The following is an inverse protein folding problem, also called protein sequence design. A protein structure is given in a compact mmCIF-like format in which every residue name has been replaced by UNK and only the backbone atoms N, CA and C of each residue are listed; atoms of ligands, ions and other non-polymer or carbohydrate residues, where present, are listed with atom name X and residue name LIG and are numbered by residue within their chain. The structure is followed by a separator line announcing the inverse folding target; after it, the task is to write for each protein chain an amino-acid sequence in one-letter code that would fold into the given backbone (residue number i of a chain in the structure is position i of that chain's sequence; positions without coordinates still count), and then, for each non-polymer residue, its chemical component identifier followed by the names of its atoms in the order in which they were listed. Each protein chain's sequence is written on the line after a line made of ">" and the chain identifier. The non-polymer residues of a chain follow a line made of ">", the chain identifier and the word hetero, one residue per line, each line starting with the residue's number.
data_IF_495522234170
#
_entry.id   IF_495522234170
#
_cell.length_a   1.000
_cell.length_b   1.000
_cell.length_c   1.000
_cell.angle_alpha   90.00
_cell.angle_beta   90.00
_cell.angle_gamma   90.00
#
_symmetry.space_group_name_H-M   'P 1'
#
loop_
_entity.id
_entity.type
_entity.pdbx_description
1 polymer ?
#
# COMPACT_ATOMS: atom_id res chain seq x y z
N UNK A 1 12.49 2.97 -5.88
CA UNK A 1 12.39 2.21 -4.83
C UNK A 1 12.39 3.03 -3.53
N UNK A 2 10.90 2.73 -2.36
CA UNK A 2 11.08 3.95 -1.44
C UNK A 2 12.51 3.13 -0.63
N UNK A 3 12.94 1.86 -0.47
CA UNK A 3 13.73 1.69 -0.08
C UNK A 3 15.48 1.51 -0.11
N UNK A 4 15.27 2.53 -1.20
CA UNK A 4 17.30 2.42 -1.58
C UNK A 4 16.62 3.96 -2.50
N UNK A 5 17.39 5.27 -2.37
CA UNK A 5 17.23 6.26 -3.01
C UNK A 5 15.67 7.04 -3.20
N UNK A 6 14.68 6.21 -3.12
CA UNK A 6 13.47 7.26 -2.79
C UNK A 6 12.88 7.87 -1.52
N UNK A 7 13.76 8.25 -0.81
CA UNK A 7 13.66 9.21 0.49
C UNK A 7 14.07 10.49 0.22
N UNK A 8 15.05 10.59 -1.29
CA UNK A 8 14.62 12.11 -1.52
C UNK A 8 14.11 12.61 -2.49
N UNK A 9 12.95 11.41 -2.60
CA UNK A 9 11.55 12.20 -3.10
C UNK A 9 10.44 12.42 -2.16
N UNK A 10 10.85 11.76 -1.20
CA UNK A 10 9.36 11.69 0.18
C UNK A 10 10.31 12.87 1.62
N UNK A 11 11.00 12.29 1.47
CA UNK A 11 11.81 13.92 2.16
C UNK A 11 11.28 15.33 2.57
N UNK A 12 11.42 15.55 1.14
CA UNK A 12 10.83 17.94 0.97
C UNK A 12 9.38 17.38 1.68
N UNK A 13 8.87 16.38 1.42
CA UNK A 13 6.85 16.78 1.49
C UNK A 13 6.83 16.60 3.14
N UNK A 14 8.04 15.49 3.50
CA UNK A 14 7.22 15.24 4.94
C UNK A 14 7.98 16.35 5.97
N UNK A 15 9.43 16.64 5.63
CA UNK A 15 9.36 17.61 6.51
C UNK A 15 8.92 19.15 6.34
N UNK A 16 7.87 19.57 5.19
CA UNK A 16 7.17 20.21 4.85
C UNK A 16 5.44 20.22 5.50
N UNK A 17 5.46 18.90 6.52
CA UNK A 17 4.72 18.38 7.42
C UNK A 17 4.89 18.62 8.73
N UNK A 18 5.92 18.70 9.04
CA UNK A 18 6.77 19.16 10.68
C UNK A 18 7.51 18.14 11.06
N UNK A 19 7.70 17.08 10.37
CA UNK A 19 8.25 15.70 10.90
C UNK A 19 9.39 16.29 11.51
N UNK A 20 9.34 15.34 12.81
CA UNK A 20 11.02 15.28 13.32
C UNK A 20 12.01 14.32 12.76
N UNK A 21 11.53 13.04 11.85
CA UNK A 21 12.65 12.78 11.06
C UNK A 21 11.67 12.16 9.70
N UNK A 22 11.81 12.95 8.87
CA UNK A 22 11.47 12.57 7.63
C UNK A 22 11.77 11.34 7.25
N UNK A 23 13.17 10.98 7.14
CA UNK A 23 13.96 10.19 6.48
C UNK A 23 13.38 8.48 6.92
N UNK A 24 13.18 8.65 8.43
CA UNK A 24 12.61 7.31 8.96
C UNK A 24 11.24 6.92 8.39
N UNK A 25 10.50 8.31 8.68
CA UNK A 25 8.93 7.89 7.88
C UNK A 25 9.02 7.39 6.39
N UNK A 26 9.90 8.02 5.80
CA UNK A 26 10.04 7.91 4.11
C UNK A 26 10.33 6.33 4.42
N UNK A 27 10.99 5.70 4.74
CA UNK A 27 11.47 4.35 4.62
C UNK A 27 10.98 2.92 5.23
N UNK A 28 9.86 3.74 6.69
CA UNK A 28 8.56 3.07 7.31
C UNK A 28 7.31 3.08 6.05
N UNK A 29 7.29 3.77 5.38
CA UNK A 29 6.58 4.45 4.25
C UNK A 29 6.86 2.84 3.05
N UNK A 30 7.85 2.58 2.64
CA UNK A 30 8.45 1.96 1.81
C UNK A 30 8.26 -0.15 2.81
N UNK A 31 8.55 0.52 3.80
CA UNK A 31 8.01 -1.14 4.03
C UNK A 31 6.85 -1.36 4.27
N UNK A 32 5.91 -0.33 4.84
CA UNK A 32 4.51 -1.02 5.00
C UNK A 32 4.09 -1.01 3.26
N UNK A 33 4.21 -0.44 2.29
CA UNK A 33 3.91 -0.56 0.96
C UNK A 33 4.27 -2.05 0.62
N UNK A 34 5.81 -2.50 0.98
CA UNK A 34 5.97 -3.87 0.64
C UNK A 34 5.76 -5.18 1.67
N UNK A 35 5.33 -5.06 2.80
CA UNK A 35 4.58 -5.40 3.87
C UNK A 35 3.12 -6.09 3.32
N UNK A 36 2.52 -4.88 3.10
CA UNK A 36 0.96 -4.85 1.96
C UNK A 36 0.97 -5.79 1.02
N UNK A 37 1.95 -5.39 -0.26
CA UNK A 37 2.10 -6.16 -0.91
C UNK A 37 2.46 -7.56 -0.96
N UNK A 38 3.55 -7.90 0.15
CA UNK A 38 3.19 -9.39 0.35
C UNK A 38 2.02 -10.06 1.07
N UNK A 39 1.37 -8.89 1.77
CA UNK A 39 0.56 -9.48 2.18
C UNK A 39 -0.84 -9.90 1.52
N UNK A 40 -1.01 -9.25 -0.01
CA UNK A 40 -1.83 -9.31 -1.01
C UNK A 40 -1.18 -10.61 -1.81
N UNK A 41 0.13 -11.00 -1.88
CA UNK A 41 0.68 -11.76 -2.85
C UNK A 41 0.09 -13.28 -1.89
N UNK A 42 0.21 -13.08 -0.87
CA UNK A 42 0.52 -14.30 0.15
C UNK A 42 -1.04 -14.99 0.49
N UNK A 43 -2.20 -13.83 0.34
CA UNK A 43 -3.66 -13.64 0.41
C UNK A 43 -4.04 -13.80 1.61
N UNK A 44 -3.19 -13.14 2.56
CA UNK A 44 -3.36 -12.40 4.01
C UNK A 44 -2.90 -11.49 4.71
N UNK A 45 -3.53 -10.91 5.66
CA UNK A 45 -4.64 -10.62 5.74
C UNK A 45 -5.36 -9.48 4.20
N UNK A 46 -5.59 -10.13 3.14
CA UNK A 46 -5.69 -9.89 1.63
C UNK A 46 -7.11 -8.67 1.99
N UNK A 47 -7.88 -8.36 2.40
CA UNK A 47 -8.68 -7.57 1.90
C UNK A 47 -8.41 -6.32 2.63
N UNK A 48 -7.83 -6.88 4.05
CA UNK A 48 -7.16 -5.45 5.10
C UNK A 48 -5.76 -4.74 4.20
N UNK A 49 -4.75 -5.94 3.86
CA UNK A 49 -4.03 -4.74 2.89
C UNK A 49 -4.20 -4.54 1.25
N UNK A 50 -5.43 -5.11 0.81
CA UNK A 50 -5.41 -4.52 -0.74
C UNK A 50 -6.72 -3.33 -0.17
N UNK A 51 -7.11 -3.27 0.96
CA UNK A 51 -8.10 -1.95 1.14
C UNK A 51 -7.00 -0.86 1.34
N UNK A 52 -6.31 -0.78 2.45
CA UNK A 52 -5.30 0.19 2.89
C UNK A 52 -4.16 0.48 1.56
N UNK A 53 -4.03 -0.65 0.62
CA UNK A 53 -3.44 -0.15 -0.38
C UNK A 53 -3.85 0.42 -1.77
N UNK A 54 -5.02 0.32 -1.61
CA UNK A 54 -6.12 1.16 -2.43
C UNK A 54 -6.20 2.57 -2.18
N UNK A 55 -6.81 2.52 -0.69
CA UNK A 55 -6.51 3.92 0.06
C UNK A 55 -5.29 5.17 -0.34
N UNK A 56 -4.28 4.12 0.24
CA UNK A 56 -3.03 4.72 -0.07
C UNK A 56 -2.24 5.36 -1.31
N UNK A 57 -2.67 4.54 -2.56
CA UNK A 57 -2.48 5.04 -3.79
C UNK A 57 -3.29 5.96 -4.18
N UNK A 58 -4.35 6.33 -3.83
CA UNK A 58 -5.27 7.56 -3.76
C UNK A 58 -4.50 8.78 -3.47
N UNK A 59 -4.57 8.68 -2.03
CA UNK A 59 -3.31 9.47 -0.97
C UNK A 59 -2.00 9.65 -1.68
N UNK A 60 -1.34 9.19 -2.00
CA UNK A 60 0.24 9.50 -2.76
C UNK A 60 -0.18 9.78 -4.28
N UNK A 61 -0.72 9.54 -5.07
CA UNK A 61 -1.49 9.74 -6.53
C UNK A 61 -1.69 10.94 -6.61
N UNK A 62 -2.85 11.41 -5.37
CA UNK A 62 -3.62 12.93 -5.70
C UNK A 62 -2.12 13.32 -5.01
N UNK A 63 -1.47 13.70 -3.38
CA UNK A 63 -0.74 14.74 -3.20
C UNK A 63 0.78 14.75 -4.45
N UNK A 64 1.31 14.06 -4.97
CA UNK A 64 2.46 13.44 -5.49
C UNK A 64 2.11 13.96 -7.13
N UNK A 65 0.94 14.25 -8.04
CA UNK A 65 0.65 13.64 -8.97
C UNK A 65 -0.76 14.91 -9.48
N UNK A 66 -1.27 16.12 -8.51
CA UNK A 66 -2.06 17.02 -9.11
C UNK A 66 -2.31 17.21 -10.20
N UNK A 67 -0.67 17.29 -10.61
CA UNK A 67 -0.47 18.88 -12.18
C UNK A 67 -0.85 18.22 -12.87
N UNK A 68 -0.24 16.09 -13.07
CA UNK A 68 0.04 15.62 -14.30
C UNK A 68 -1.20 14.18 -14.00
N UNK A 69 -2.25 14.59 -15.09
CA UNK A 69 -3.51 13.37 -14.71
C UNK A 69 -3.49 12.17 -15.34
N UNK A 70 -2.68 11.81 -16.30
CA UNK A 70 -1.66 10.58 -16.82
C UNK A 70 -1.15 9.70 -15.37
N UNK A 71 -0.37 10.27 -14.40
CA UNK A 71 0.32 9.41 -13.71
C UNK A 71 -0.62 9.96 -12.27
N UNK A 72 -1.85 10.53 -12.08
CA UNK A 72 -2.81 10.61 -11.53
C UNK A 72 -3.53 9.47 -11.45
N UNK A 73 -4.27 9.51 -13.19
CA UNK A 73 -4.58 8.54 -13.45
C UNK A 73 -4.55 6.90 -12.92
N UNK A 74 -3.53 7.13 -13.72
CA UNK A 74 -2.33 5.53 -12.84
C UNK A 74 -2.59 5.13 -11.67
N UNK A 75 -2.06 5.79 -10.65
CA UNK A 75 -2.63 5.22 -9.31
C UNK A 75 -3.95 5.42 -8.85
N UNK A 76 -5.00 6.16 -9.34
CA UNK A 76 -6.10 5.73 -9.69
C UNK A 76 -6.96 4.29 -9.81
N UNK A 77 -6.13 4.07 -11.30
CA UNK A 77 -6.57 1.90 -11.60
C UNK A 77 -6.15 1.36 -10.74
N UNK A 78 -4.55 1.71 -10.28
CA UNK A 78 -3.99 0.66 -9.06
C UNK A 78 -5.18 0.82 -7.91
N UNK A 79 -5.51 1.61 -7.38
CA UNK A 79 -6.67 2.10 -6.51
C UNK A 79 -7.80 0.93 -6.82
N UNK A 80 -8.30 1.26 -7.87
CA UNK A 80 -9.31 0.20 -8.16
C UNK A 80 -9.19 -1.08 -8.33
N UNK A 81 -8.21 -1.76 -8.41
CA UNK A 81 -7.71 -3.35 -9.32
C UNK A 81 -7.20 -3.20 -7.26
N UNK A 82 -6.73 -2.80 -6.41
CA UNK A 82 -6.77 -2.95 -4.85
C UNK A 82 -8.29 -2.81 -4.63
N UNK A 83 -8.90 -2.39 -4.41
CA UNK A 83 -10.37 -2.14 -4.26
C UNK A 83 -11.45 -3.39 -4.98
N UNK A 84 -10.69 -4.06 -5.57
CA UNK A 84 -11.54 -5.10 -6.00
C UNK A 84 -10.83 -6.29 -5.45
N UNK A 85 -9.47 -6.50 -5.39
CA UNK A 85 -9.19 -7.43 -4.54
C UNK A 85 -9.72 -7.52 -3.03
N UNK A 86 -10.34 -6.27 -2.53
CA UNK A 86 -10.58 -6.35 -1.04
C UNK A 86 -11.75 -6.90 -1.02
N UNK A 87 -12.78 -6.55 -1.98
CA UNK A 87 -14.30 -7.14 -2.50
C UNK A 87 -13.86 -8.70 -2.43
N UNK A 88 -13.08 -8.94 -3.70
CA UNK A 88 -13.16 -10.59 -3.41
C UNK A 88 -12.62 -11.20 -2.57
N UNK A 89 -11.77 -10.57 -1.90
CA UNK A 89 -10.68 -11.23 -1.08
C UNK A 89 -9.86 -12.35 -1.35
N UNK A 90 -9.11 -13.37 -0.92
CA UNK A 90 -8.26 -14.07 -1.05
C UNK A 90 -8.34 -15.59 -2.10
N UNK A 91 -8.23 -15.59 -3.02
CA UNK A 91 -8.55 -16.36 -4.25
C UNK A 91 -8.11 -17.84 -3.67
N UNK A 92 -8.22 -18.90 -4.14
CA UNK A 92 -8.25 -20.49 -3.89
C UNK A 92 -6.66 -20.81 -4.28
N UNK A 93 -5.55 -19.99 -5.32
CA UNK A 93 -4.49 -19.96 -4.95
C UNK A 93 -3.90 -19.24 -4.24
N UNK A 94 -4.40 -18.74 -2.61
CA UNK A 94 -3.63 -17.92 -1.66
C UNK A 94 -3.01 -18.96 -0.83
N UNK A 95 -2.11 -19.04 0.20
CA UNK A 95 -1.33 -19.88 0.28
C UNK A 95 -2.22 -20.18 1.59
N UNK A 96 -3.01 -19.88 2.13
CA UNK A 96 -4.17 -20.36 3.11
C UNK A 96 -5.22 -21.07 2.53
N UNK A 97 -5.77 -20.78 1.18
CA UNK A 97 -6.94 -21.23 0.44
C UNK A 97 -8.05 -20.15 0.64
N UNK A 98 -7.80 -19.67 1.21
CA UNK A 98 -8.98 -18.38 1.59
C UNK A 98 -9.13 -18.07 2.88
N UNK A 99 -9.21 -18.81 3.66
CA UNK A 99 -9.34 -19.20 5.19
C UNK A 99 -8.09 -19.39 5.71
N UNK A 100 -7.21 -18.26 6.69
CA UNK A 100 -6.12 -18.71 7.63
C UNK A 100 -6.82 -19.54 9.00
N UNK A 101 -6.07 -21.17 9.24
CA UNK A 101 -6.50 -21.40 10.24
C UNK A 101 -5.78 -21.26 11.69
N UNK A 102 -6.25 -21.74 12.82
CA UNK A 102 -5.36 -21.17 14.36
C UNK A 102 -5.21 -19.69 14.68
N UNK A 103 -4.75 -19.00 14.84
CA UNK A 103 -4.05 -17.70 15.38
C UNK A 103 -4.57 -16.79 14.34
N UNK A 104 -4.06 -16.95 13.13
CA UNK A 104 -4.29 -16.17 12.11
C UNK A 104 -5.72 -16.05 11.62
N UNK A 105 -6.89 -16.71 11.95
CA UNK A 105 -7.89 -16.84 11.88
C UNK A 105 -8.80 -15.71 12.47
N UNK A 106 -7.86 -15.21 13.63
CA UNK A 106 -8.89 -14.02 14.69
C UNK A 106 -8.16 -12.60 14.18
N UNK A 107 -7.13 -12.65 13.21
CA UNK A 107 -6.60 -11.48 12.88
C UNK A 107 -6.96 -11.23 11.56
N UNK A 108 -8.03 -9.86 11.16
CA UNK A 108 -8.79 -9.88 10.35
C UNK A 108 -8.17 -9.21 8.75
#
# INVERSE_FOLDING_TARGET
>A
MKLRGGEAKLVPGLQALGLPDAVAFAYLIGVCEFVGGVAVLIGYPARTASFLLGVWCLLTGYDAHRGNITELLKNVTMAGGFFALAIAGPGSFSLFGGAPTGLFAYLP
#
